data_IF_408421815225
#
_entry.id   IF_408421815225
#
_cell.length_a   1.000
_cell.length_b   1.000
_cell.length_c   1.000
_cell.angle_alpha   90.00
_cell.angle_beta   90.00
_cell.angle_gamma   90.00
#
_symmetry.space_group_name_H-M   'P 1'
#
loop_
_entity.id
_entity.type
_entity.pdbx_description
1 polymer ?
#
# COMPACT_ATOMS: atom_id res chain seq x y z
N UNK A 1 7.01 -15.94 5.69
CA UNK A 1 6.24 -16.01 4.50
C UNK A 1 7.94 -15.06 3.45
N UNK A 2 7.61 -15.65 2.11
CA UNK A 2 8.94 -14.78 1.70
C UNK A 2 9.30 -13.23 1.00
N UNK A 3 10.55 -12.32 1.72
CA UNK A 3 10.16 -11.45 1.14
C UNK A 3 9.57 -10.85 -0.18
N UNK A 4 10.40 -12.12 -0.99
CA UNK A 4 10.07 -11.82 -2.44
C UNK A 4 8.85 -11.25 -3.15
N UNK A 5 7.97 -12.18 -2.31
CA UNK A 5 6.57 -12.48 -2.91
C UNK A 5 5.29 -11.32 -2.54
N UNK A 6 6.13 -10.40 -1.75
CA UNK A 6 5.77 -9.24 -1.81
C UNK A 6 5.80 -8.23 -2.72
N UNK A 7 6.77 -8.67 -2.91
CA UNK A 7 7.56 -7.70 -4.16
C UNK A 7 6.85 -8.36 -5.99
N UNK A 8 7.18 -9.45 -5.81
CA UNK A 8 6.43 -9.87 -7.28
C UNK A 8 4.72 -9.99 -7.08
N UNK A 9 4.27 -9.91 -5.97
CA UNK A 9 2.31 -9.44 -5.98
C UNK A 9 2.70 -7.55 -7.07
N UNK A 10 3.46 -6.49 -5.80
CA UNK A 10 2.83 -5.53 -6.55
C UNK A 10 3.78 -4.80 -7.60
N UNK A 11 4.59 -5.91 -8.37
CA UNK A 11 5.25 -6.38 -9.38
C UNK A 11 3.85 -6.40 -10.81
N UNK A 12 3.14 -7.64 -10.15
CA UNK A 12 2.13 -8.38 -10.90
C UNK A 12 1.22 -7.15 -11.31
N UNK A 13 0.77 -6.12 -10.22
CA UNK A 13 -0.41 -5.21 -10.55
C UNK A 13 0.89 -4.24 -11.32
N UNK A 14 2.05 -3.83 -10.92
CA UNK A 14 2.21 -2.67 -11.59
C UNK A 14 2.39 -3.26 -13.28
N UNK A 15 2.41 -4.58 -13.49
CA UNK A 15 2.91 -4.76 -15.21
C UNK A 15 1.56 -3.98 -16.09
N UNK A 16 2.20 -2.69 -16.38
CA UNK A 16 1.55 -1.76 -17.22
C UNK A 16 2.40 -1.22 -18.17
N UNK A 17 2.05 -1.53 -19.77
CA UNK A 17 2.97 -0.95 -21.10
C UNK A 17 2.55 0.74 -20.67
N UNK A 18 1.49 1.67 -19.90
CA UNK A 18 1.24 2.75 -20.19
C UNK A 18 2.57 4.07 -20.27
N UNK A 19 2.89 4.42 -20.45
CA UNK A 19 3.77 5.53 -20.37
C UNK A 19 3.90 6.23 -19.46
N UNK A 20 4.58 6.79 -19.19
CA UNK A 20 4.85 7.51 -17.79
C UNK A 20 5.15 9.18 -18.25
N UNK A 21 4.24 10.13 -18.03
CA UNK A 21 4.59 11.10 -17.90
C UNK A 21 5.30 12.14 -17.55
N UNK A 22 5.26 11.81 -16.22
CA UNK A 22 6.27 12.31 -15.02
C UNK A 22 6.58 11.93 -14.35
N UNK A 23 8.07 12.71 -13.81
CA UNK A 23 8.54 11.72 -12.55
C UNK A 23 9.42 13.07 -11.78
N UNK A 24 8.72 13.23 -10.42
CA UNK A 24 9.91 14.05 -9.80
C UNK A 24 10.06 13.49 -8.88
N UNK A 25 10.85 13.52 -8.21
CA UNK A 25 11.82 13.07 -6.40
C UNK A 25 11.88 14.78 -5.67
N UNK A 26 10.63 14.90 -5.00
CA UNK A 26 10.83 16.11 -3.96
C UNK A 26 11.55 15.57 -2.74
N UNK A 27 11.47 16.32 -2.23
CA UNK A 27 12.44 16.57 -0.69
C UNK A 27 11.79 15.28 -0.13
N UNK A 28 10.77 15.49 0.31
CA UNK A 28 10.12 14.42 1.13
C UNK A 28 9.08 13.38 0.21
N UNK A 29 8.62 13.58 -1.02
CA UNK A 29 8.04 12.88 -1.74
C UNK A 29 8.37 12.98 -3.00
N UNK A 30 8.02 11.21 -3.64
CA UNK A 30 8.66 11.09 -4.78
C UNK A 30 6.91 11.12 -5.84
N UNK A 31 6.76 11.33 -6.86
CA UNK A 31 6.17 11.84 -7.52
C UNK A 31 5.74 10.72 -8.95
N UNK A 32 4.65 10.31 -9.00
CA UNK A 32 5.16 9.07 -10.65
C UNK A 32 3.48 9.44 -11.09
N UNK A 33 3.49 9.99 -12.43
CA UNK A 33 2.15 10.44 -13.24
C UNK A 33 2.33 9.84 -14.73
N UNK A 34 1.52 8.45 -14.76
CA UNK A 34 0.54 8.30 -16.49
C UNK A 34 -0.62 8.73 -16.35
N UNK A 35 -1.81 7.96 -16.54
CA UNK A 35 -2.65 8.12 -16.20
C UNK A 35 -4.03 8.35 -15.02
N UNK A 36 -3.06 7.97 -13.75
CA UNK A 36 -3.00 7.82 -12.26
C UNK A 36 -1.58 8.42 -12.24
N UNK A 37 -1.93 8.42 -10.64
CA UNK A 37 -0.71 9.31 -10.12
C UNK A 37 -0.05 8.19 -8.68
N UNK A 38 0.96 8.01 -8.54
CA UNK A 38 1.45 7.14 -7.50
C UNK A 38 2.13 8.46 -6.71
N UNK A 39 2.49 8.16 -5.40
CA UNK A 39 3.80 8.64 -4.49
C UNK A 39 4.48 7.75 -3.74
N UNK A 40 5.65 7.77 -3.08
CA UNK A 40 6.50 6.91 -2.46
C UNK A 40 7.39 8.42 -1.76
N UNK A 41 7.88 7.88 -0.14
CA UNK A 41 8.14 8.78 -0.07
C UNK A 41 9.84 8.81 0.13
N UNK A 42 10.40 9.82 -0.64
CA UNK A 42 11.69 10.19 -0.70
C UNK A 42 13.01 9.41 -0.15
N UNK A 43 13.97 8.89 -0.03
CA UNK A 43 15.03 9.00 0.67
C UNK A 43 15.32 9.94 1.36
N UNK A 44 15.85 9.96 2.82
CA UNK A 44 16.39 10.99 3.72
C UNK A 44 18.06 11.58 2.93
N UNK A 45 18.67 10.35 2.33
CA UNK A 45 19.93 10.41 2.28
C UNK A 45 20.16 11.55 0.56
N UNK A 46 21.13 12.26 0.70
CA UNK A 46 21.25 13.78 -0.31
C UNK A 46 21.75 12.14 -1.70
N UNK A 47 22.11 12.56 -2.95
CA UNK A 47 23.10 12.36 -3.52
C UNK A 47 23.54 13.29 -5.09
N UNK A 48 24.51 13.28 -5.45
CA UNK A 48 24.74 14.16 -6.24
C UNK A 48 24.70 13.56 -7.70
N UNK A 49 24.22 12.43 -7.60
CA UNK A 49 24.59 11.81 -9.15
C UNK A 49 23.26 10.62 -9.21
N UNK A 50 22.76 11.19 -9.78
CA UNK A 50 21.19 9.82 -10.43
C UNK A 50 21.78 9.90 -11.98
N UNK A 51 22.36 8.63 -12.34
CA UNK A 51 22.96 8.76 -14.08
C UNK A 51 21.72 8.37 -15.18
N UNK A 52 20.45 8.23 -14.52
CA UNK A 52 19.03 7.71 -15.05
C UNK A 52 18.34 9.46 -15.06
N UNK A 53 18.39 10.70 -14.57
CA UNK A 53 18.08 11.74 -14.27
C UNK A 53 17.30 11.84 -16.37
N UNK A 54 16.72 12.80 -16.29
CA UNK A 54 16.11 13.18 -17.37
C UNK A 54 15.77 12.15 -18.59
N UNK A 55 15.78 10.59 -18.00
CA UNK A 55 15.44 9.78 -19.05
C UNK A 55 14.54 9.14 -19.00
N UNK A 56 13.44 9.20 -17.59
CA UNK A 56 12.35 8.66 -17.03
C UNK A 56 10.90 8.78 -17.97
N UNK A 57 10.59 9.79 -18.48
CA UNK A 57 9.50 10.31 -18.93
C UNK A 57 9.20 9.66 -20.05
N UNK A 58 8.69 8.38 -20.43
CA UNK A 58 8.08 7.80 -21.77
C UNK A 58 8.43 6.42 -21.47
N UNK A 59 9.16 6.19 -20.47
CA UNK A 59 9.47 4.44 -19.96
C UNK A 59 7.98 4.01 -19.63
N UNK A 60 7.88 2.79 -19.74
CA UNK A 60 6.44 2.44 -18.97
C UNK A 60 6.14 1.97 -17.37
N UNK A 61 5.36 1.97 -17.05
CA UNK A 61 5.14 1.97 -15.50
C UNK A 61 5.73 0.34 -15.31
N UNK A 62 5.91 -0.40 -15.85
CA UNK A 62 5.99 -1.95 -15.71
C UNK A 62 7.47 -1.47 -15.78
N UNK A 63 8.50 -0.90 -16.58
CA UNK A 63 9.79 -0.97 -16.98
C UNK A 63 10.65 -0.10 -15.42
N UNK A 64 9.77 1.10 -14.42
CA UNK A 64 9.94 1.27 -13.87
C UNK A 64 9.66 1.14 -12.15
N UNK A 65 8.41 0.44 -12.23
CA UNK A 65 8.15 -0.22 -11.61
C UNK A 65 8.97 -2.01 -11.12
N UNK A 66 9.58 -2.13 -11.91
CA UNK A 66 10.92 -3.17 -11.76
C UNK A 66 12.18 -3.01 -10.79
N UNK A 67 12.19 -1.35 -10.43
CA UNK A 67 13.44 -0.83 -10.22
C UNK A 67 12.86 -0.92 -8.21
N UNK A 68 11.59 -1.47 -8.17
CA UNK A 68 11.02 -1.78 -6.59
C UNK A 68 12.09 -2.37 -5.97
N UNK A 69 13.08 -3.47 -6.49
CA UNK A 69 13.33 -4.71 -6.06
C UNK A 69 14.86 -3.91 -6.25
N UNK A 70 15.42 -3.41 -6.52
CA UNK A 70 16.82 -2.39 -6.09
C UNK A 70 17.26 -2.57 -4.88
N UNK A 71 17.62 -2.48 -4.51
CA UNK A 71 18.44 -1.92 -3.21
C UNK A 71 18.90 -0.35 -3.28
N UNK A 72 19.42 -0.12 -4.00
CA UNK A 72 19.51 1.41 -4.30
C UNK A 72 18.12 2.23 -3.71
N UNK A 73 18.25 2.97 -3.14
CA UNK A 73 17.06 3.96 -2.29
C UNK A 73 16.25 4.93 -3.26
N UNK A 74 16.63 5.81 -4.08
CA UNK A 74 16.01 6.52 -5.15
C UNK A 74 15.34 5.65 -6.35
N UNK A 75 16.05 4.26 -6.76
CA UNK A 75 15.91 3.28 -8.02
C UNK A 75 14.31 2.81 -7.19
N UNK A 76 14.79 2.43 -6.36
CA UNK A 76 13.41 2.01 -5.27
C UNK A 76 11.83 2.76 -4.60
N UNK A 77 12.03 4.07 -4.28
CA UNK A 77 11.31 5.10 -4.83
C UNK A 77 10.62 5.36 -5.52
N UNK A 78 11.73 5.42 -6.69
CA UNK A 78 10.58 5.75 -8.08
C UNK A 78 9.94 4.44 -8.57
N UNK A 79 10.23 3.45 -8.45
CA UNK A 79 10.08 2.09 -8.81
C UNK A 79 8.23 1.71 -8.03
N UNK A 80 8.63 2.15 -6.44
CA UNK A 80 7.18 2.22 -5.59
C UNK A 80 6.24 3.33 -6.29
N UNK A 81 6.84 4.73 -6.54
CA UNK A 81 5.71 5.42 -6.92
C UNK A 81 4.96 5.10 -8.51
N UNK A 82 5.78 4.14 -9.41
CA UNK A 82 5.58 3.99 -10.45
C UNK A 82 4.34 2.82 -10.52
N UNK A 83 4.94 2.13 -9.07
CA UNK A 83 3.99 0.94 -8.61
C UNK A 83 2.42 1.11 -8.51
N UNK A 84 2.43 2.19 -7.30
CA UNK A 84 1.78 2.82 -6.49
C UNK A 84 0.78 3.38 -8.08
N UNK A 85 1.09 4.24 -8.92
CA UNK A 85 0.54 4.96 -10.18
C UNK A 85 -0.25 4.25 -11.14
N UNK A 86 0.36 2.80 -11.38
CA UNK A 86 0.09 1.45 -12.15
C UNK A 86 -1.23 0.91 -11.00
N UNK A 87 -1.08 0.79 -9.91
CA UNK A 87 -2.13 0.39 -8.83
C UNK A 87 -3.21 1.04 -8.30
N UNK A 88 -3.41 2.50 -8.49
CA UNK A 88 -4.17 3.81 -8.05
C UNK A 88 -5.12 3.76 -8.95
N UNK A 89 -5.29 3.12 -10.94
CA UNK A 89 -6.03 2.93 -11.59
C UNK A 89 -7.07 2.40 -11.28
N UNK A 90 -7.07 1.03 -10.24
CA UNK A 90 -7.89 0.06 -10.30
C UNK A 90 -9.13 0.99 -9.77
N UNK A 91 -10.33 0.15 -9.80
CA UNK A 91 -11.48 0.36 -9.44
C UNK A 91 -12.35 -0.84 -9.06
N UNK A 92 -13.15 -1.15 -8.13
CA UNK A 92 -13.13 0.22 -7.09
C UNK A 92 -12.33 -0.09 -5.84
N UNK A 93 -11.80 1.09 -5.66
CA UNK A 93 -11.24 1.27 -3.80
C UNK A 93 -11.94 0.84 -3.31
N UNK A 94 -11.78 0.92 -2.27
CA UNK A 94 -11.62 -0.36 -0.72
C UNK A 94 -12.77 0.55 0.00
N UNK A 95 -14.28 0.02 0.58
CA UNK A 95 -14.73 1.34 0.97
C UNK A 95 -14.09 1.20 2.55
N UNK A 96 -14.18 2.04 2.90
CA UNK A 96 -13.80 3.15 4.46
C UNK A 96 -14.01 5.04 3.83
N UNK A 97 -13.48 5.20 5.07
CA UNK A 97 -13.35 6.38 5.61
C UNK A 97 -12.65 7.86 4.80
N UNK A 98 -13.25 8.66 4.08
CA UNK A 98 -11.99 9.91 3.80
C UNK A 98 -12.15 10.73 5.25
N UNK A 99 -10.90 10.48 5.47
CA UNK A 99 -10.94 11.76 6.99
C UNK A 99 -10.97 12.71 6.61
N UNK A 100 -11.25 14.00 7.51
CA UNK A 100 -11.24 15.54 7.24
C UNK A 100 -10.21 16.04 7.95
N UNK A 101 -9.28 16.91 7.91
CA UNK A 101 -8.40 17.35 8.85
C UNK A 101 -8.64 17.41 9.96
N UNK A 102 -7.11 17.01 10.79
CA UNK A 102 -7.32 16.64 12.26
C UNK A 102 -7.33 18.18 13.12
N UNK A 103 -7.46 17.90 14.15
CA UNK A 103 -7.19 19.18 14.97
C UNK A 103 -6.21 19.30 15.88
N UNK A 104 -5.01 17.99 15.56
CA UNK A 104 -3.48 17.75 15.50
C UNK A 104 -2.48 18.39 14.50
N UNK A 105 -3.10 18.30 13.51
CA UNK A 105 -2.35 18.57 12.29
C UNK A 105 -3.15 16.97 11.00
N UNK A 106 -3.07 17.73 9.98
CA UNK A 106 -3.51 16.67 8.57
C UNK A 106 -2.56 15.37 8.58
N UNK A 107 -1.74 15.75 9.12
CA UNK A 107 -0.45 14.50 9.63
C UNK A 107 -0.66 13.35 10.60
N UNK A 108 -1.51 13.66 11.46
CA UNK A 108 -1.44 12.94 12.54
C UNK A 108 -3.20 12.78 12.57
N UNK A 109 -4.08 12.95 11.75
CA UNK A 109 -5.34 12.72 11.66
C UNK A 109 -5.90 10.53 11.72
N UNK A 110 -4.46 9.96 11.21
CA UNK A 110 -5.10 9.04 11.52
C UNK A 110 -4.97 8.49 12.54
N UNK A 111 -4.14 8.90 13.60
CA UNK A 111 -4.25 8.13 14.94
C UNK A 111 -5.33 9.29 15.78
N UNK A 112 -5.44 10.18 15.54
CA UNK A 112 -6.95 10.90 15.84
C UNK A 112 -7.96 10.26 15.73
N UNK A 113 -7.89 9.27 14.25
CA UNK A 113 -8.99 8.47 14.05
C UNK A 113 -9.39 7.09 14.91
N UNK A 114 -8.42 6.73 15.13
CA UNK A 114 -8.27 5.39 16.37
C UNK A 114 -8.08 5.59 17.48
N UNK A 115 -8.07 7.07 18.18
CA UNK A 115 -7.53 7.51 19.27
C UNK A 115 -8.26 6.77 20.23
N UNK A 116 -9.72 6.81 19.97
CA UNK A 116 -10.96 6.37 21.75
C UNK A 116 -10.66 4.55 21.54
N UNK A 117 -9.79 3.99 20.46
CA UNK A 117 -9.57 2.60 20.50
C UNK A 117 -7.67 2.42 20.84
N UNK A 118 -6.94 3.38 21.39
CA UNK A 118 -5.54 3.61 21.38
C UNK A 118 -5.56 3.46 22.80
N UNK A 119 -6.48 4.41 23.92
CA UNK A 119 -6.02 4.22 25.11
C UNK A 119 -6.09 2.87 25.98
N UNK A 120 -5.07 3.07 26.71
CA UNK A 120 -5.25 1.97 27.93
C UNK A 120 -4.20 0.52 26.75
N UNK A 121 -3.63 0.71 25.80
CA UNK A 121 -3.04 -0.16 24.90
C UNK A 121 -1.99 0.54 24.50
N UNK A 122 -0.35 -0.65 24.72
CA UNK A 122 0.62 -0.56 24.22
C UNK A 122 0.85 -0.35 22.77
N UNK A 123 0.85 0.52 22.19
CA UNK A 123 0.89 1.55 20.64
C UNK A 123 2.44 1.02 20.27
N UNK A 124 2.60 0.86 19.62
CA UNK A 124 3.75 0.79 18.51
C UNK A 124 4.11 1.79 17.34
N UNK A 125 4.92 2.66 16.66
CA UNK A 125 4.96 3.06 15.61
C UNK A 125 6.10 3.28 14.86
N UNK A 126 6.11 2.86 13.61
CA UNK A 126 6.94 2.92 12.55
C UNK A 126 7.33 3.83 12.09
N UNK A 127 8.41 4.65 11.72
CA UNK A 127 8.54 5.90 11.29
C UNK A 127 7.99 6.91 12.30
N UNK A 128 8.74 8.10 11.81
CA UNK A 128 8.28 9.44 13.27
C UNK A 128 7.13 9.72 11.94
N UNK A 129 6.19 10.82 12.66
CA UNK A 129 5.68 11.56 12.27
C UNK A 129 5.48 13.05 13.13
N UNK A 130 5.61 14.32 12.33
CA UNK A 130 5.60 15.69 13.24
C UNK A 130 4.08 15.69 14.26
N UNK A 131 5.05 16.12 15.57
CA UNK A 131 3.79 16.21 16.80
C UNK A 131 3.57 14.97 17.14
N UNK A 132 4.14 13.99 17.21
CA UNK A 132 3.31 12.30 17.63
C UNK A 132 3.82 12.92 19.18
N UNK A 133 4.75 12.96 19.52
CA UNK A 133 5.11 13.01 20.89
C UNK A 133 4.04 13.85 22.01
N UNK A 134 4.08 15.43 21.35
CA UNK A 134 2.81 16.00 21.87
C UNK A 134 1.43 15.46 21.76
N UNK A 135 1.10 14.70 20.99
CA UNK A 135 0.15 14.13 20.69
C UNK A 135 -0.35 12.94 21.64
N UNK A 136 0.34 12.33 21.81
CA UNK A 136 0.88 10.99 22.53
C UNK A 136 0.61 11.71 24.32
N UNK A 137 1.49 12.45 24.62
CA UNK A 137 1.29 13.10 25.87
C UNK A 137 0.15 13.85 26.42
N UNK A 138 -1.02 14.26 25.34
CA UNK A 138 -2.19 15.37 25.58
C UNK A 138 -3.12 14.04 25.73
N UNK A 139 -2.92 13.15 25.36
CA UNK A 139 -3.81 12.11 25.30
C UNK A 139 -3.77 10.66 26.18
N UNK A 140 -2.41 11.13 26.79
CA UNK A 140 -1.99 9.71 28.02
C UNK A 140 -1.67 8.48 26.96
N UNK A 141 -0.94 8.42 25.82
CA UNK A 141 -0.74 6.96 25.21
C UNK A 141 0.56 6.86 25.55
N UNK A 142 0.44 5.33 25.47
CA UNK A 142 1.49 4.37 26.02
C UNK A 142 1.87 3.92 24.46
N UNK A 143 2.79 5.37 23.83
CA UNK A 143 3.18 4.96 22.39
C UNK A 143 5.11 4.66 22.45
N UNK A 144 5.44 4.15 21.68
CA UNK A 144 6.81 3.42 21.63
C UNK A 144 6.70 4.09 20.28
N UNK A 145 8.16 4.73 19.64
CA UNK A 145 8.57 5.38 17.95
C UNK A 145 9.78 4.38 17.78
N UNK A 146 9.89 3.70 16.92
CA UNK A 146 10.92 2.87 16.41
C UNK A 146 11.18 3.81 14.89
N UNK A 147 12.80 4.13 14.91
CA UNK A 147 13.21 4.98 13.82
C UNK A 147 14.24 4.64 13.34
N UNK A 148 14.92 4.74 11.99
CA UNK A 148 16.26 4.52 11.66
C UNK A 148 17.35 5.50 12.35
N UNK A 149 16.86 6.44 12.28
CA UNK A 149 17.73 7.74 12.60
C UNK A 149 16.95 8.12 13.86
N UNK A 150 17.01 7.43 14.79
CA UNK A 150 16.19 7.62 15.84
C UNK A 150 16.12 9.06 16.96
N UNK A 151 15.52 10.10 16.80
CA UNK A 151 15.48 11.15 18.15
C UNK A 151 15.46 10.99 19.40
N UNK A 152 15.40 11.69 20.10
CA UNK A 152 15.49 11.73 21.96
C UNK A 152 14.74 10.64 22.57
N UNK A 153 13.46 10.93 21.92
CA UNK A 153 12.38 9.97 22.42
C UNK A 153 12.02 8.60 21.64
N UNK A 154 13.23 7.98 20.63
CA UNK A 154 13.00 7.24 19.77
C UNK A 154 13.44 5.96 20.33
N UNK A 155 13.37 4.72 19.66
CA UNK A 155 13.63 3.34 19.70
C UNK A 155 14.21 3.27 18.31
N UNK A 156 15.91 2.95 18.25
CA UNK A 156 16.57 2.46 17.14
C UNK A 156 15.28 1.23 16.39
N UNK A 157 15.67 1.25 14.74
CA UNK A 157 14.29 0.27 13.76
C UNK A 157 15.09 -1.12 14.45
N UNK A 158 16.30 -1.24 14.90
CA UNK A 158 16.86 -3.07 15.70
C UNK A 158 15.90 -3.31 16.54
N UNK A 159 15.21 -2.72 17.49
CA UNK A 159 14.39 -2.77 18.37
C UNK A 159 13.12 -3.34 17.81
N UNK A 160 12.69 -3.40 16.80
CA UNK A 160 11.29 -3.64 16.18
C UNK A 160 10.93 -5.50 16.70
N UNK A 161 12.25 -6.53 16.15
CA UNK A 161 12.16 -7.80 17.07
C UNK A 161 12.09 -7.90 18.78
N UNK A 162 11.99 -7.02 19.39
CA UNK A 162 11.58 -7.28 20.61
C UNK A 162 10.39 -6.46 20.95
N UNK A 163 10.08 -5.55 20.25
CA UNK A 163 8.67 -4.33 20.59
C UNK A 163 7.06 -4.68 19.75
N UNK A 164 7.70 -5.27 18.68
CA UNK A 164 6.55 -5.38 17.76
C UNK A 164 5.36 -6.90 17.94
N UNK A 165 6.47 -8.06 18.64
CA UNK A 165 5.74 -9.15 19.16
C UNK A 165 4.56 -8.66 20.67
N UNK A 166 5.28 -7.78 21.27
CA UNK A 166 4.49 -7.17 22.45
C UNK A 166 3.28 -6.34 22.30
N UNK A 167 3.72 -5.64 21.30
CA UNK A 167 1.86 -4.51 20.65
C UNK A 167 0.87 -4.69 20.57
N UNK A 168 0.50 -3.85 20.85
CA UNK A 168 -1.39 -4.49 20.91
C UNK A 168 -1.81 -3.51 19.71
N UNK A 169 -1.28 -2.90 19.25
CA UNK A 169 -1.47 -1.50 18.17
C UNK A 169 -0.32 -1.10 17.71
N UNK A 170 0.24 -1.26 16.23
CA UNK A 170 0.91 -1.12 15.25
C UNK A 170 0.65 -0.25 14.46
N UNK A 171 1.34 0.96 14.04
CA UNK A 171 1.25 2.01 13.21
C UNK A 171 2.27 2.02 12.40
N UNK A 172 2.53 1.05 11.02
CA UNK A 172 3.46 0.83 10.37
C UNK A 172 3.73 1.85 8.71
N UNK A 173 4.83 2.25 8.82
CA UNK A 173 4.57 3.44 7.68
C UNK A 173 4.97 2.47 6.58
N UNK A 174 4.53 2.82 5.31
CA UNK A 174 4.36 2.22 4.07
C UNK A 174 5.91 2.96 3.55
N UNK A 175 6.86 3.61 3.95
CA UNK A 175 8.18 3.64 3.67
C UNK A 175 8.98 2.66 3.87
N UNK A 176 8.51 1.57 4.89
CA UNK A 176 9.00 0.51 4.52
C UNK A 176 9.29 -0.40 3.43
N UNK A 177 8.04 -0.43 2.91
CA UNK A 177 8.06 -1.09 1.20
C UNK A 177 9.66 -0.83 0.52
N UNK A 178 9.95 0.56 0.33
CA UNK A 178 11.09 1.30 -0.85
C UNK A 178 12.27 0.53 0.15
N UNK A 179 12.48 0.97 1.06
CA UNK A 179 13.79 0.18 2.01
C UNK A 179 13.67 -1.29 2.46
N UNK A 180 13.08 -2.07 2.00
CA UNK A 180 13.00 -3.83 1.99
C UNK A 180 12.74 -4.00 3.43
N UNK A 181 11.69 -3.60 4.58
CA UNK A 181 11.88 -3.88 5.59
C UNK A 181 10.31 -4.27 5.63
N UNK A 182 9.10 -3.85 5.18
CA UNK A 182 7.83 -3.88 5.21
C UNK A 182 7.66 -5.90 5.78
N UNK A 183 7.90 -6.54 4.77
CA UNK A 183 7.46 -8.05 5.43
C UNK A 183 7.96 -9.08 7.01
N UNK A 184 9.33 -7.85 7.13
CA UNK A 184 9.56 -8.61 8.24
C UNK A 184 8.89 -7.70 9.42
N UNK A 185 8.89 -6.28 9.30
CA UNK A 185 8.11 -5.56 10.06
C UNK A 185 6.59 -5.96 10.27
N UNK A 186 5.57 -6.66 9.44
CA UNK A 186 4.70 -7.16 9.34
C UNK A 186 4.17 -8.18 9.74
N UNK A 187 5.22 -9.36 9.67
CA UNK A 187 5.05 -10.85 10.43
C UNK A 187 5.46 -10.46 11.84
N UNK A 188 6.10 -9.46 12.03
CA UNK A 188 6.23 -9.20 13.84
C UNK A 188 5.33 -8.38 14.64
N UNK A 189 4.52 -8.19 13.42
CA UNK A 189 3.25 -7.37 14.04
C UNK A 189 2.02 -8.27 14.26
N UNK A 190 1.88 -9.45 13.35
CA UNK A 190 0.93 -10.36 13.06
C UNK A 190 0.01 -10.72 13.58
N UNK A 191 0.45 -9.95 15.35
CA UNK A 191 -0.59 -10.66 17.00
C UNK A 191 -1.14 -8.89 17.22
N UNK A 192 -0.81 -8.18 16.75
CA UNK A 192 -1.20 -6.19 17.15
C UNK A 192 -2.26 -6.36 15.59
N UNK A 193 -3.45 -5.21 16.10
CA UNK A 193 -4.06 -4.67 14.95
C UNK A 193 -3.06 -3.63 14.54
N UNK A 194 -3.04 -4.06 13.40
CA UNK A 194 -1.78 -3.37 12.07
C UNK A 194 -2.46 -2.38 11.17
N UNK A 195 -1.81 -0.91 11.25
CA UNK A 195 -2.27 -0.19 10.48
C UNK A 195 -1.35 0.32 9.52
N UNK A 196 -1.25 0.10 8.48
CA UNK A 196 -0.15 0.70 7.03
C UNK A 196 -0.52 1.79 6.50
N UNK A 197 0.38 2.77 6.77
CA UNK A 197 -0.07 3.77 6.66
C UNK A 197 1.03 5.21 5.53
N UNK A 198 0.48 5.79 5.23
CA UNK A 198 1.11 7.21 4.44
C UNK A 198 0.51 7.03 3.16
N UNK A 199 1.13 8.30 1.67
CA UNK A 199 1.40 8.23 0.90
C UNK A 199 1.91 7.16 -0.23
N UNK A 200 2.62 6.31 0.60
CA UNK A 200 3.50 4.88 -0.15
C UNK A 200 2.29 3.83 -0.33
N UNK A 201 1.42 3.67 0.98
CA UNK A 201 0.60 2.70 0.26
C UNK A 201 -0.14 2.40 -0.42
N UNK A 202 -0.03 1.20 -1.00
CA UNK A 202 -0.60 0.84 -2.13
C UNK A 202 -2.25 -0.34 -1.74
N UNK A 203 -2.70 0.08 -2.40
CA UNK A 203 -4.14 -0.30 -2.43
C UNK A 203 -4.46 -1.40 -2.93
N UNK A 204 -4.29 -2.98 -2.21
CA UNK A 204 -4.34 -4.43 -2.59
C UNK A 204 -5.42 -5.37 -1.24
N UNK A 205 -5.99 -6.10 -1.16
CA UNK A 205 -6.81 -6.71 -0.86
C UNK A 205 -5.86 -7.89 0.14
N UNK A 206 -4.99 -8.35 -0.88
CA UNK A 206 -3.70 -9.80 -0.70
C UNK A 206 -2.99 -8.58 0.68
N UNK A 207 -3.16 -7.49 0.86
CA UNK A 207 -2.12 -7.05 2.05
C UNK A 207 -2.64 -7.65 3.61
N UNK A 208 -4.37 -7.99 3.35
CA UNK A 208 -4.97 -8.98 4.58
C UNK A 208 -3.82 -9.93 4.80
N UNK A 209 -3.35 -11.18 3.85
CA UNK A 209 -2.31 -12.45 3.98
C UNK A 209 -1.11 -12.09 4.96
N UNK A 210 -1.15 -10.30 4.64
CA UNK A 210 0.69 -10.10 5.82
C UNK A 210 0.36 -9.23 7.04
N UNK A 211 -0.74 -9.87 7.54
CA UNK A 211 -1.57 -9.58 8.81
C UNK A 211 -1.28 -7.71 8.92
N UNK A 212 -2.43 -7.37 7.74
CA UNK A 212 -2.55 -5.57 7.70
C UNK A 212 -3.99 -6.03 8.04
N UNK A 213 -4.13 -5.13 8.93
CA UNK A 213 -6.26 -5.16 9.64
C UNK A 213 -6.20 -3.95 8.87
N UNK A 214 -5.81 -2.84 8.61
CA UNK A 214 -6.19 -1.20 8.26
C UNK A 214 -5.08 -0.76 7.79
N UNK A 215 -5.92 -0.32 6.37
CA UNK A 215 -5.51 0.19 5.15
C UNK A 215 -5.33 1.96 5.62
N UNK A 216 -4.91 3.05 5.69
CA UNK A 216 -4.58 4.36 5.87
C UNK A 216 -3.74 5.06 4.54
N UNK A 217 -4.47 4.84 3.24
CA UNK A 217 -3.83 5.23 2.26
C UNK A 217 -4.36 6.34 2.07
N UNK A 218 -4.06 7.16 0.43
CA UNK A 218 -3.79 8.38 0.12
C UNK A 218 -5.19 8.38 -1.19
N UNK A 219 -6.33 9.58 -1.01
CA UNK A 219 -6.93 10.21 -2.12
C UNK A 219 -6.52 10.98 -2.36
N UNK A 220 -6.54 11.62 -4.20
CA UNK A 220 -5.77 12.30 -4.44
C UNK A 220 -7.25 13.54 -4.41
N UNK A 221 -7.45 14.69 -3.67
CA UNK A 221 -8.31 15.78 -3.96
C UNK A 221 -7.84 16.63 -5.45
N UNK A 222 -6.52 17.09 -5.11
CA UNK A 222 -6.06 18.33 -6.22
C UNK A 222 -4.76 17.34 -6.79
N UNK A 223 -4.68 17.08 -7.97
CA UNK A 223 -3.67 16.89 -8.70
C UNK A 223 -2.64 18.04 -8.77
N UNK A 224 -2.96 19.20 -8.96
CA UNK A 224 -1.91 19.87 -9.56
C UNK A 224 -1.54 20.79 -8.19
N UNK A 225 -2.57 20.66 -7.16
CA UNK A 225 -1.79 21.32 -5.59
C UNK A 225 -1.17 20.16 -5.11
N UNK A 226 -1.08 18.71 -5.50
CA UNK A 226 -0.43 17.91 -4.96
C UNK A 226 1.33 18.00 -6.02
N UNK A 227 0.90 18.33 -6.93
CA UNK A 227 2.03 18.02 -7.92
C UNK A 227 3.15 19.59 -7.42
N UNK A 228 2.24 21.00 -7.01
CA UNK A 228 3.30 21.94 -6.89
C UNK A 228 3.79 21.66 -5.12
N UNK A 229 3.05 21.11 -3.99
CA UNK A 229 3.57 21.27 -3.04
C UNK A 229 4.79 19.95 -2.81
N UNK A 230 4.86 18.94 -3.87
CA UNK A 230 6.16 17.66 -4.31
C UNK A 230 7.05 18.78 -4.72
N UNK A 231 7.00 19.41 -5.77
CA UNK A 231 8.18 20.08 -6.02
C UNK A 231 8.38 21.58 -5.63
N UNK A 232 7.94 22.02 -4.53
CA UNK A 232 8.34 22.88 -3.24
C UNK A 232 8.43 21.96 -2.58
N UNK A 233 8.73 20.62 -2.48
CA UNK A 233 9.31 20.07 -1.01
C UNK A 233 8.70 20.02 -0.08
N UNK A 234 7.32 20.76 0.19
CA UNK A 234 6.22 20.26 1.11
C UNK A 234 5.98 18.91 1.83
N UNK A 235 6.09 18.81 3.03
CA UNK A 235 6.28 17.01 3.84
C UNK A 235 4.48 17.19 3.94
N UNK A 236 4.51 17.54 5.03
CA UNK A 236 3.01 17.70 5.53
C UNK A 236 2.17 18.49 4.90
N UNK A 237 2.52 19.57 4.07
CA UNK A 237 1.56 20.24 3.13
C UNK A 237 1.08 19.56 2.29
N UNK A 238 1.59 18.05 2.18
CA UNK A 238 0.38 17.00 1.44
C UNK A 238 -0.64 17.16 1.08
N UNK A 239 -1.28 17.12 2.64
CA UNK A 239 -2.50 17.22 3.50
C UNK A 239 -3.44 18.65 3.36
N UNK A 240 -3.15 19.74 3.14
CA UNK A 240 -3.80 20.77 3.01
C UNK A 240 -4.62 21.03 1.73
N UNK A 241 -4.67 19.69 1.37
CA UNK A 241 -5.72 20.00 -0.17
C UNK A 241 -5.38 19.27 -1.14
N UNK A 242 -4.05 18.64 -1.13
CA UNK A 242 -3.44 17.72 -2.51
C UNK A 242 -4.11 16.15 -1.96
N UNK A 243 -4.53 15.82 -0.97
CA UNK A 243 -4.97 14.86 -0.85
C UNK A 243 -5.41 14.34 0.48
N UNK A 244 -6.28 13.64 0.69
CA UNK A 244 -6.89 12.96 1.50
C UNK A 244 -6.79 11.41 2.34
N UNK A 245 -6.10 11.19 3.43
CA UNK A 245 -6.54 10.03 3.95
C UNK A 245 -8.21 9.49 3.98
N UNK A 246 -7.81 7.96 3.25
CA UNK A 246 -8.64 6.95 3.29
C UNK A 246 -8.24 6.14 4.30
N UNK A 247 -9.19 6.03 5.43
CA UNK A 247 -8.85 4.73 6.13
C UNK A 247 -9.88 3.68 5.57
N UNK A 248 -9.40 2.58 5.42
CA UNK A 248 -10.68 1.28 5.26
C UNK A 248 -10.02 0.55 6.08
N UNK A 249 -10.90 -0.71 6.32
CA UNK A 249 -10.82 -1.54 7.36
C UNK A 249 -10.58 -2.96 6.17
N UNK A 250 -9.64 -3.71 6.57
CA UNK A 250 -8.75 -4.76 5.78
C UNK A 250 -9.21 -6.42 6.70
N UNK A 251 -10.60 -6.41 7.42
CA UNK A 251 -11.10 -7.86 7.77
C UNK A 251 -11.06 -8.92 6.60
N UNK A 252 -11.17 -9.80 7.02
CA UNK A 252 -11.37 -11.24 6.61
C UNK A 252 -12.63 -11.00 5.30
N UNK A 253 -13.94 -10.64 5.63
CA UNK A 253 -14.89 -10.03 4.63
C UNK A 253 -14.90 -8.87 3.83
N UNK A 254 -14.15 -7.69 4.44
CA UNK A 254 -13.78 -6.39 3.63
C UNK A 254 -12.98 -6.91 2.82
N UNK A 255 -12.33 -7.69 2.81
CA UNK A 255 -10.89 -7.96 1.76
C UNK A 255 -11.24 -9.10 0.85
N UNK A 256 -12.45 -9.43 1.21
CA UNK A 256 -13.01 -10.53 -0.08
C UNK A 256 -14.20 -10.04 -0.53
N UNK A 257 -14.52 -8.82 0.00
CA UNK A 257 -16.12 -8.54 -0.70
C UNK A 257 -15.06 -7.48 -1.80
N UNK A 258 -13.59 -7.10 -1.44
CA UNK A 258 -13.13 -6.37 -2.28
C UNK A 258 -12.52 -6.80 -3.54
N UNK A 259 -12.15 -7.86 -2.91
CA UNK A 259 -11.32 -9.00 -4.10
C UNK A 259 -12.29 -9.22 -4.99
N UNK A 260 -13.70 -9.76 -4.37
CA UNK A 260 -14.59 -10.02 -5.59
C UNK A 260 -14.99 -8.86 -6.65
N UNK A 261 -15.08 -7.85 -6.17
CA UNK A 261 -15.34 -6.18 -7.23
C UNK A 261 -14.30 -6.35 -7.54
N UNK A 262 -13.11 -6.38 -7.97
CA UNK A 262 -12.09 -6.31 -8.37
C UNK A 262 -11.70 -7.14 -9.33
N UNK A 263 -11.47 -8.36 -9.13
CA UNK A 263 -12.24 -9.48 -10.06
C UNK A 263 -13.05 -9.25 -11.44
N UNK A 264 -14.33 -8.67 -10.78
CA UNK A 264 -15.53 -8.50 -12.07
C UNK A 264 -14.74 -7.17 -12.70
N UNK A 265 -14.27 -6.50 -12.37
CA UNK A 265 -13.74 -5.27 -12.87
C UNK A 265 -12.53 -5.74 -13.90
N UNK A 266 -11.62 -6.71 -13.87
CA UNK A 266 -10.53 -7.52 -13.81
C UNK A 266 -11.03 -8.74 -15.54
N UNK A 267 -12.01 -9.00 -15.38
CA UNK A 267 -12.95 -10.03 -15.95
C UNK A 267 -13.17 -8.98 -16.96
N UNK A 268 -13.97 -7.89 -17.10
CA UNK A 268 -14.53 -7.32 -17.83
C UNK A 268 -12.79 -6.41 -18.76
N UNK A 269 -12.24 -5.98 -18.23
CA UNK A 269 -11.06 -5.63 -18.61
C UNK A 269 -10.47 -6.56 -19.56
N UNK A 270 -10.33 -7.75 -19.32
CA UNK A 270 -9.75 -9.11 -20.59
C UNK A 270 -10.69 -9.01 -21.17
N UNK A 271 -11.81 -9.23 -20.98
CA UNK A 271 -12.75 -9.57 -21.99
C UNK A 271 -12.95 -8.56 -23.39
N UNK A 272 -12.64 -7.31 -22.95
CA UNK A 272 -12.48 -5.93 -23.92
C UNK A 272 -11.24 -6.21 -24.58
N UNK A 273 -10.31 -6.37 -23.81
CA UNK A 273 -8.62 -7.16 -24.51
C UNK A 273 -8.85 -8.12 -25.44
N UNK A 274 -9.82 -9.21 -25.05
CA UNK A 274 -9.82 -10.20 -25.87
C UNK A 274 -10.35 -10.34 -27.35
N UNK A 275 -11.70 -9.66 -27.40
CA UNK A 275 -12.53 -8.54 -28.21
C UNK A 275 -11.67 -7.99 -29.37
N UNK A 276 -10.77 -7.13 -28.75
CA UNK A 276 -9.65 -6.16 -29.33
C UNK A 276 -8.72 -6.84 -30.16
N UNK A 277 -8.42 -8.24 -29.57
CA UNK A 277 -7.37 -9.24 -30.34
C UNK A 277 -8.07 -9.76 -31.38
N UNK A 278 -8.88 -9.96 -31.25
CA UNK A 278 -10.10 -11.15 -32.08
C UNK A 278 -10.26 -10.21 -33.24
N UNK A 279 -10.44 -9.07 -33.02
CA UNK A 279 -10.67 -7.62 -33.80
C UNK A 279 -9.53 -6.68 -35.12
N UNK A 280 -8.50 -7.43 -34.36
CA UNK A 280 -7.34 -7.25 -35.11
C UNK A 280 -6.87 -8.38 -35.71
N UNK A 281 -7.07 -9.45 -35.31
CA UNK A 281 -6.86 -10.95 -36.42
C UNK A 281 -8.13 -11.19 -37.35
N UNK A 282 -8.98 -10.52 -37.19
CA UNK A 282 -10.58 -10.72 -38.39
C UNK A 282 -9.91 -9.53 -38.93
N UNK A 283 -9.18 -8.39 -38.94
CA UNK A 283 -8.90 -7.61 -39.75
C UNK A 283 -7.71 -8.04 -40.88
N UNK A 284 -7.13 -8.94 -40.70
CA UNK A 284 -5.98 -9.91 -41.60
C UNK A 284 -4.57 -9.46 -41.27
N UNK A 285 -4.78 -8.76 -39.84
CA UNK A 285 -3.10 -7.77 -39.40
C UNK A 285 -2.32 -9.59 -38.92
N UNK A 286 -1.25 -9.98 -39.30
CA UNK A 286 -0.29 -11.06 -39.58
C UNK A 286 0.57 -10.55 -38.02
N UNK A 287 1.06 -9.19 -37.61
CA UNK A 287 1.52 -8.88 -36.71
C UNK A 287 1.08 -9.33 -35.01
N UNK A 288 1.78 -9.61 -34.13
CA UNK A 288 1.44 -9.86 -32.92
C UNK A 288 0.01 -8.62 -32.46
N UNK A 289 -0.90 -8.86 -31.46
CA UNK A 289 -1.52 -7.72 -30.91
C UNK A 289 -0.65 -6.75 -30.49
N UNK A 290 -1.38 -5.24 -30.56
CA UNK A 290 -0.09 -4.29 -29.88
C UNK A 290 0.12 -4.41 -28.29
N UNK A 291 -1.56 -5.02 -28.03
CA UNK A 291 -2.06 -4.66 -26.87
C UNK A 291 -1.61 -5.87 -25.89
N UNK A 292 -0.74 -7.20 -26.49
CA UNK A 292 -0.60 -8.54 -25.63
C UNK A 292 0.20 -8.02 -24.47
N UNK A 293 0.61 -7.10 -24.23
CA UNK A 293 1.34 -6.92 -22.63
C UNK A 293 0.31 -6.36 -21.98
N UNK A 294 -0.92 -5.93 -22.22
CA UNK A 294 -1.82 -5.58 -21.31
C UNK A 294 -2.33 -6.43 -20.91
N UNK A 295 -2.87 -7.70 -21.90
CA UNK A 295 -3.57 -8.43 -21.88
C UNK A 295 -2.86 -10.02 -20.75
N UNK A 296 -1.16 -9.91 -20.93
CA UNK A 296 -0.88 -10.73 -20.17
C UNK A 296 -0.84 -9.71 -18.46
N UNK A 297 -0.77 -8.71 -18.71
CA UNK A 297 -0.81 -7.88 -16.76
C UNK A 297 -2.10 -8.04 -16.41
N UNK A 298 -3.14 -8.16 -17.17
CA UNK A 298 -4.65 -8.78 -16.58
C UNK A 298 -4.29 -10.18 -16.44
N UNK A 299 -4.19 -10.83 -17.33
CA UNK A 299 -3.97 -12.31 -16.84
C UNK A 299 -3.40 -12.68 -15.37
N UNK A 300 -2.24 -11.99 -14.85
CA UNK A 300 -1.43 -12.23 -13.68
C UNK A 300 -2.02 -11.73 -12.93
N UNK A 301 -2.86 -10.32 -13.08
CA UNK A 301 -3.46 -9.48 -11.86
C UNK A 301 -4.77 -10.77 -11.38
N UNK A 302 -5.30 -11.46 -12.22
CA UNK A 302 -7.28 -12.04 -11.91
C UNK A 302 -6.66 -13.37 -11.41
N UNK A 303 -4.88 -14.17 -11.89
CA UNK A 303 -4.70 -14.96 -10.98
C UNK A 303 -4.03 -14.62 -9.42
N UNK A 304 -3.81 -13.68 -9.22
CA UNK A 304 -3.33 -13.33 -7.94
C UNK A 304 -4.99 -13.08 -7.37
N UNK A 305 -6.05 -11.99 -7.82
CA UNK A 305 -7.16 -11.50 -7.01
C UNK A 305 -7.62 -13.54 -6.92
N UNK A 306 -7.72 -13.74 -7.87
CA UNK A 306 -8.79 -15.69 -7.45
C UNK A 306 -7.84 -16.47 -6.57
N UNK A 307 -6.61 -16.29 -6.25
CA UNK A 307 -5.88 -17.38 -5.42
C UNK A 307 -6.02 -16.09 -3.89
N UNK A 308 -6.08 -14.95 -3.76
CA UNK A 308 -6.31 -14.15 -2.58
C UNK A 308 -8.05 -14.60 -2.01
N UNK A 309 -8.79 -14.56 -3.36
CA UNK A 309 -10.48 -14.54 -2.19
C UNK A 309 -10.50 -16.00 -2.25
N UNK A 310 -9.64 -17.04 -2.86
CA UNK A 310 -9.91 -18.36 -2.62
C UNK A 310 -9.30 -18.54 -0.73
N UNK A 311 -8.24 -17.91 -0.86
CA UNK A 311 -7.35 -17.80 0.97
C UNK A 311 -8.64 -17.79 1.68
N UNK A 312 -9.01 -16.42 1.00
CA UNK A 312 -10.31 -15.73 2.41
C UNK A 312 -11.02 -16.82 2.32
N UNK A 313 -11.67 -17.26 1.16
CA UNK A 313 -12.99 -18.56 1.64
C UNK A 313 -12.52 -19.64 2.49
N UNK A 314 -11.39 -19.98 2.36
CA UNK A 314 -10.79 -21.29 2.99
C UNK A 314 -11.05 -21.40 4.36
N UNK A 315 -10.02 -20.45 4.88
CA UNK A 315 -10.09 -19.75 6.03
C UNK A 315 -11.51 -19.29 6.32
N UNK A 316 -12.36 -18.88 6.20
CA UNK A 316 -14.19 -19.24 6.39
C UNK A 316 -14.56 -20.26 6.59
N UNK A 317 -14.37 -21.48 5.59
CA UNK A 317 -14.58 -22.86 5.78
C UNK A 317 -14.02 -23.68 7.46
N UNK A 318 -12.40 -23.47 7.66
CA UNK A 318 -12.29 -24.07 8.96
C UNK A 318 -13.15 -23.47 10.10
N UNK A 319 -13.25 -22.43 9.82
CA UNK A 319 -13.70 -21.78 11.01
C UNK A 319 -15.47 -21.91 11.29
N UNK A 320 -15.86 -21.95 10.32
CA UNK A 320 -17.31 -22.48 10.37
C UNK A 320 -17.23 -24.59 10.63
N UNK A 321 -16.37 -24.96 9.89
CA UNK A 321 -16.30 -26.45 10.47
C UNK A 321 -15.49 -26.79 11.89
N UNK A 322 -14.73 -25.82 12.21
CA UNK A 322 -14.50 -25.95 14.20
C UNK A 322 -15.72 -25.46 15.06
N UNK A 323 -16.48 -24.44 14.53
CA UNK A 323 -17.90 -24.38 14.94
C UNK A 323 -18.70 -25.40 15.10
N UNK A 324 -18.56 -26.32 14.23
CA UNK A 324 -19.39 -27.56 13.62
C UNK A 324 -18.75 -28.34 14.33
N UNK A 325 -17.89 -29.11 14.94
CA UNK A 325 -17.51 -29.64 15.58
C UNK A 325 -17.86 -29.37 17.04
N UNK A 326 -17.17 -28.49 17.41
CA UNK A 326 -17.33 -28.04 19.19
C UNK A 326 -18.75 -28.12 19.56
N UNK A 327 -19.73 -27.60 18.83
CA UNK A 327 -21.14 -27.71 19.05
C UNK A 327 -21.92 -29.47 18.96
N UNK A 328 -21.25 -30.20 17.98
CA UNK A 328 -21.47 -31.58 17.59
C UNK A 328 -20.86 -32.13 19.02
N UNK A 329 -19.98 -31.58 19.71
CA UNK A 329 -19.25 -32.88 20.88
C UNK A 329 -19.99 -32.27 21.87
N UNK A 330 -20.29 -30.89 22.03
CA UNK A 330 -21.03 -30.59 23.39
C UNK A 330 -21.98 -31.33 23.44
N UNK A 331 -23.19 -31.45 22.54
CA UNK A 331 -24.60 -32.05 22.37
C UNK A 331 -24.23 -33.93 22.50
N UNK A 332 -22.86 -34.57 22.41
CA UNK A 332 -22.74 -35.71 23.20
C UNK A 332 -22.24 -35.82 24.29
N UNK A 333 -21.83 -35.01 24.78
CA UNK A 333 -21.44 -35.12 26.61
C UNK A 333 -22.55 -34.68 27.54
N UNK A 334 -23.94 -34.57 27.11
CA UNK A 334 -24.93 -34.58 27.70
C UNK A 334 -25.74 -35.19 27.73
#
# INVERSE_FOLDING_TARGET
MKPAEFYDLLLDYAASPEPVREVVIGLVWSYCRAESIGLAMSPGGQTRTLPWAGTLRGKTLAELAGWLRDFEPYRATVGMAAANAAINRLQPKPDGVLLQPGAAGSNLVVFEHFLPQLRDHQVVVVGRYPGLDEFAATHGLRLTVLERQPGPNDMPDTACEYLLPEAEWVFLTAGSITNKTFPRLAELSRNAITVLMGPTTPWLPELYHFGIDYLAGMEIADAEQLRAVVCEGGGVRLFDGGVRYRVAALTRPAAQDWSRSLIAGTVREKETLLQAMADWYNRGHTARYPDYGQLDGVNRRLSRLDSCFKRLWDENSDALETKAYSATHRKRER
#
